data_IF_740916256994
#
_entry.id   IF_740916256994
#
_cell.length_a   1.000
_cell.length_b   1.000
_cell.length_c   1.000
_cell.angle_alpha   90.00
_cell.angle_beta   90.00
_cell.angle_gamma   90.00
#
_symmetry.space_group_name_H-M   'P 1'
#
loop_
_entity.id
_entity.type
_entity.pdbx_description
1 polymer ?
#
# COMPACT_ATOMS: atom_id res chain seq x y z
N UNK A 1 -19.33 19.75 -2.54
CA UNK A 1 -17.65 19.66 -2.79
C UNK A 1 -17.22 19.23 -2.92
N UNK A 2 -16.49 19.08 -4.66
CA UNK A 2 -15.80 18.52 -5.68
C UNK A 2 -14.99 17.23 -4.85
N UNK A 3 -15.10 15.99 -5.09
CA UNK A 3 -14.01 14.90 -4.50
C UNK A 3 -12.83 15.14 -5.50
N UNK A 4 -12.15 15.54 -5.05
CA UNK A 4 -10.78 16.61 -5.57
C UNK A 4 -9.53 15.10 -4.82
N UNK A 5 -9.59 13.76 -5.52
CA UNK A 5 -8.47 13.50 -5.84
C UNK A 5 -8.19 12.83 -4.33
N UNK A 6 -8.83 11.63 -4.22
CA UNK A 6 -8.03 10.75 -3.28
C UNK A 6 -6.13 10.79 -4.39
N UNK A 7 -5.25 10.59 -3.40
CA UNK A 7 -3.67 10.45 -3.39
C UNK A 7 -2.97 9.53 -5.05
N UNK A 8 -4.13 8.87 -5.50
CA UNK A 8 -3.57 7.85 -6.46
C UNK A 8 -5.09 7.48 -7.85
N UNK A 9 -5.53 8.32 -7.80
CA UNK A 9 -6.91 8.70 -8.68
C UNK A 9 -6.98 8.04 -10.01
N UNK A 10 -5.57 7.46 -10.83
CA UNK A 10 -6.33 6.91 -12.19
C UNK A 10 -5.63 5.76 -11.80
N UNK A 11 -5.44 5.19 -10.50
CA UNK A 11 -4.65 3.56 -10.39
C UNK A 11 -5.79 2.74 -9.94
N UNK A 12 -6.09 3.73 -8.72
CA UNK A 12 -7.78 3.18 -7.86
C UNK A 12 -8.74 2.16 -8.58
N UNK A 13 -9.31 1.25 -8.00
CA UNK A 13 -11.02 1.06 -8.19
C UNK A 13 -11.97 1.92 -8.25
N UNK A 14 -13.00 1.83 -8.87
CA UNK A 14 -13.87 2.51 -8.67
C UNK A 14 -14.39 2.56 -7.36
N UNK A 15 -14.84 1.55 -6.99
CA UNK A 15 -15.17 0.79 -5.59
C UNK A 15 -13.95 1.12 -4.57
N UNK A 16 -13.27 1.11 -4.46
CA UNK A 16 -11.53 1.97 -3.51
C UNK A 16 -12.12 2.84 -3.07
N UNK A 17 -12.57 3.84 -4.61
CA UNK A 17 -12.60 5.23 -4.46
C UNK A 17 -14.07 5.99 -3.78
N UNK A 18 -14.93 4.37 -4.05
CA UNK A 18 -16.56 5.22 -3.38
C UNK A 18 -16.01 4.49 -1.76
N UNK A 19 -15.54 3.46 -1.38
CA UNK A 19 -15.09 3.28 -0.13
C UNK A 19 -14.29 4.37 0.82
N UNK A 20 -13.29 5.25 0.02
CA UNK A 20 -12.85 6.26 0.57
C UNK A 20 -13.87 7.59 0.44
N UNK A 21 -14.95 7.77 -0.02
CA UNK A 21 -15.50 8.78 -0.31
C UNK A 21 -16.46 8.91 1.09
N UNK A 22 -16.74 8.29 1.73
CA UNK A 22 -17.51 7.17 2.46
C UNK A 22 -17.12 7.09 4.03
N UNK A 23 -15.52 7.07 4.29
CA UNK A 23 -14.53 6.88 4.89
C UNK A 23 -14.65 7.79 6.11
N UNK A 24 -15.02 7.38 7.30
CA UNK A 24 -15.27 8.30 8.34
C UNK A 24 -13.48 9.17 8.71
N UNK A 25 -13.58 9.51 9.74
CA UNK A 25 -12.16 10.59 9.87
C UNK A 25 -11.33 9.75 10.70
N UNK A 26 -12.08 9.04 11.60
CA UNK A 26 -11.33 8.30 12.18
C UNK A 26 -10.36 6.42 11.57
N UNK A 27 -10.84 6.24 10.55
CA UNK A 27 -10.88 5.57 9.62
C UNK A 27 -9.67 5.86 8.56
N UNK A 28 -9.66 6.95 8.17
CA UNK A 28 -8.99 7.94 7.03
C UNK A 28 -7.82 7.81 8.20
N UNK A 29 -7.83 7.91 9.11
CA UNK A 29 -6.33 8.54 10.01
C UNK A 29 -5.60 7.17 10.31
N UNK A 30 -6.29 6.34 10.35
CA UNK A 30 -5.39 4.45 10.60
C UNK A 30 -4.84 4.07 8.95
N UNK A 31 -5.53 4.51 7.71
CA UNK A 31 -5.34 4.64 6.33
C UNK A 31 -4.01 5.17 6.19
N UNK A 32 -4.13 6.37 6.73
CA UNK A 32 -2.64 7.50 6.28
C UNK A 32 -1.69 6.50 7.11
N UNK A 33 -1.91 6.41 8.56
CA UNK A 33 -1.39 6.07 9.08
C UNK A 33 -0.43 4.17 8.68
N UNK A 34 -1.21 3.38 8.05
CA UNK A 34 -0.92 2.55 7.33
C UNK A 34 0.17 2.88 6.06
N UNK A 35 -0.38 3.42 5.34
CA UNK A 35 0.40 4.51 4.21
C UNK A 35 1.58 5.06 4.40
N UNK A 36 1.42 5.49 5.61
CA UNK A 36 3.06 6.40 5.92
C UNK A 36 4.40 5.21 6.47
N UNK A 37 3.55 4.51 7.48
CA UNK A 37 4.12 2.80 7.32
C UNK A 37 4.88 2.15 6.43
N UNK A 38 3.58 2.42 5.87
CA UNK A 38 4.16 1.10 4.18
C UNK A 38 5.63 2.62 3.29
N UNK A 39 4.95 3.41 2.93
CA UNK A 39 6.29 4.54 2.86
C UNK A 39 7.64 4.41 3.37
N UNK A 40 7.65 4.54 4.60
CA UNK A 40 8.31 4.89 5.90
C UNK A 40 9.38 3.18 6.02
N UNK A 41 8.65 2.12 5.21
CA UNK A 41 9.04 0.77 5.17
C UNK A 41 10.09 0.25 3.68
N UNK A 42 9.11 1.05 2.85
CA UNK A 42 9.64 0.85 1.45
C UNK A 42 10.79 1.92 1.41
N UNK A 43 11.43 3.15 1.70
CA UNK A 43 12.02 3.98 2.23
C UNK A 43 13.40 3.14 2.56
N UNK A 44 13.32 2.69 3.91
CA UNK A 44 14.09 2.07 4.20
C UNK A 44 14.90 0.99 3.83
N UNK A 45 13.80 0.46 2.63
CA UNK A 45 14.38 -0.82 1.75
C UNK A 45 15.64 -0.37 0.64
N UNK A 46 15.01 0.96 0.09
CA UNK A 46 15.42 1.29 -1.15
C UNK A 46 16.54 2.20 -0.77
N UNK A 47 16.71 3.24 0.34
CA UNK A 47 17.73 4.04 0.82
C UNK A 47 18.85 3.43 1.10
N UNK A 48 18.32 2.14 2.60
CA UNK A 48 18.97 1.58 3.16
C UNK A 48 20.14 0.99 2.46
N UNK A 49 20.09 0.07 1.21
CA UNK A 49 21.44 -0.39 0.56
C UNK A 49 21.77 0.23 -0.53
N UNK A 50 20.88 1.61 -1.05
CA UNK A 50 22.30 2.35 -1.86
C UNK A 50 23.27 2.79 -0.66
N UNK A 51 22.54 3.80 0.14
CA UNK A 51 23.58 4.30 1.08
C UNK A 51 24.66 3.66 1.73
N UNK A 52 24.25 2.28 1.80
CA UNK A 52 25.45 1.38 2.18
C UNK A 52 26.34 1.12 1.55
N UNK A 53 25.89 0.63 0.54
CA UNK A 53 26.60 0.79 -0.96
C UNK A 53 27.81 1.84 -1.41
N UNK A 54 27.19 3.20 -0.85
CA UNK A 54 27.84 4.54 -1.25
C UNK A 54 28.85 4.37 -0.01
N UNK A 55 28.45 3.84 0.70
CA UNK A 55 29.40 4.53 2.27
C UNK A 55 30.48 3.75 2.04
N UNK A 56 30.32 1.73 2.16
CA UNK A 56 31.31 1.08 2.15
C UNK A 56 32.19 0.60 0.94
N UNK A 57 31.95 1.14 -0.35
CA UNK A 57 32.71 1.29 -2.04
C UNK A 57 32.91 -0.64 -1.89
N UNK A 58 31.82 -1.64 -1.84
CA UNK A 58 32.44 -2.71 -1.89
C UNK A 58 30.89 -3.10 -2.61
N UNK A 59 31.29 -3.95 -3.50
CA UNK A 59 30.38 -4.20 -4.70
C UNK A 59 29.72 -5.87 -4.19
N UNK A 60 30.00 -6.47 -3.94
CA UNK A 60 29.72 -7.57 -2.95
C UNK A 60 28.21 -7.78 -1.99
N UNK A 61 28.38 -6.59 -1.50
CA UNK A 61 26.88 -6.17 -1.17
C UNK A 61 25.93 -6.13 -1.82
N UNK A 62 25.74 -6.10 -2.91
CA UNK A 62 24.44 -5.80 -4.33
C UNK A 62 23.83 -7.00 -4.12
N UNK A 63 24.58 -7.60 -3.84
CA UNK A 63 23.52 -9.65 -3.49
C UNK A 63 23.11 -9.29 -2.69
N UNK A 64 23.09 -8.64 -1.24
CA UNK A 64 21.99 -8.88 -0.14
C UNK A 64 21.15 -7.65 -0.30
N UNK A 65 21.47 -6.43 -1.17
CA UNK A 65 20.47 -5.28 -1.33
C UNK A 65 19.46 -5.68 -2.53
N UNK A 66 19.96 -7.04 -3.21
CA UNK A 66 18.64 -7.12 -4.33
C UNK A 66 18.30 -8.31 -3.78
N UNK A 67 18.78 -9.02 -2.62
CA UNK A 67 17.86 -9.86 -1.95
C UNK A 67 16.65 -9.41 -1.12
N UNK A 68 16.86 -8.33 -0.46
CA UNK A 68 16.16 -6.96 0.30
C UNK A 68 14.88 -6.89 -0.45
N UNK A 69 15.30 -6.57 -1.38
CA UNK A 69 14.31 -5.66 -2.41
C UNK A 69 13.50 -7.43 -3.47
N UNK A 70 13.96 -8.36 -3.93
CA UNK A 70 12.91 -9.59 -3.93
C UNK A 70 12.00 -10.06 -2.50
N UNK A 71 12.78 -10.00 -1.06
CA UNK A 71 11.85 -10.00 -0.20
C UNK A 71 10.51 -8.56 0.30
N UNK A 72 10.99 -7.32 -0.26
CA UNK A 72 10.25 -6.40 -0.21
C UNK A 72 9.24 -6.90 -1.50
N UNK A 73 9.57 -7.13 -2.43
CA UNK A 73 8.46 -7.63 -3.46
C UNK A 73 6.98 -8.81 -3.56
N UNK A 74 7.57 -9.63 -2.55
CA UNK A 74 7.39 -10.77 -1.85
C UNK A 74 6.35 -10.64 -0.98
N UNK A 75 6.56 -9.17 -0.03
CA UNK A 75 5.96 -8.81 1.26
C UNK A 75 4.66 -7.79 0.38
N UNK A 76 4.74 -7.15 -0.15
CA UNK A 76 3.92 -6.67 -1.32
C UNK A 76 2.18 -7.38 -1.31
N UNK A 77 2.15 -8.48 -2.00
CA UNK A 77 0.63 -9.06 -1.77
C UNK A 77 0.43 -9.27 -0.20
N UNK A 78 0.96 -9.54 0.54
CA UNK A 78 1.02 -9.37 2.05
C UNK A 78 -0.06 -8.25 2.47
N UNK A 79 1.14 -7.18 2.46
CA UNK A 79 0.45 -5.61 2.26
C UNK A 79 -0.91 -5.54 2.08
N UNK A 80 -0.86 -5.79 0.36
CA UNK A 80 -2.41 -5.88 -0.09
C UNK A 80 -3.40 -6.74 0.68
N UNK A 81 -3.18 -7.89 1.17
CA UNK A 81 -3.99 -8.37 1.85
C UNK A 81 -4.36 -7.64 3.11
N UNK A 82 -3.64 -7.21 3.94
CA UNK A 82 -3.69 -6.35 5.09
C UNK A 82 -5.02 -5.38 4.50
N UNK A 83 -4.43 -4.22 3.51
CA UNK A 83 -5.30 -2.90 3.19
C UNK A 83 -6.87 -4.00 2.87
N UNK A 84 -6.78 -4.72 1.76
CA UNK A 84 -8.15 -5.34 1.69
C UNK A 84 -9.09 -5.78 2.88
N UNK A 85 -8.20 -6.81 3.91
CA UNK A 85 -9.01 -6.69 4.77
C UNK A 85 -9.47 -5.14 5.78
N UNK A 86 -8.85 -4.22 5.63
CA UNK A 86 -8.96 -2.86 6.56
C UNK A 86 -10.23 -2.26 5.72
N UNK A 87 -10.17 -2.29 4.56
CA UNK A 87 -11.26 -1.86 3.41
C UNK A 87 -12.37 -2.43 3.86
N UNK A 88 -12.56 -3.79 3.76
CA UNK A 88 -13.64 -4.36 4.09
C UNK A 88 -14.00 -4.53 5.53
N UNK A 89 -13.22 -3.89 6.63
CA UNK A 89 -13.83 -3.50 7.88
C UNK A 89 -14.38 -1.88 8.44
N UNK A 90 -14.18 -1.53 7.09
CA UNK A 90 -14.58 0.03 7.46
C UNK A 90 -16.61 0.01 7.21
N UNK A 91 -16.68 0.92 8.03
CA UNK A 91 -18.64 0.59 8.00
C UNK A 91 -19.23 0.67 6.94
N UNK A 92 -18.63 1.36 5.58
CA UNK A 92 -19.43 1.09 4.34
C UNK A 92 -19.39 -0.23 3.57
N UNK A 93 -18.47 -0.63 3.86
CA UNK A 93 -18.05 -2.28 3.28
C UNK A 93 -18.67 -3.04 3.78
N UNK A 94 -18.55 -3.09 5.12
CA UNK A 94 -19.48 -3.80 6.17
C UNK A 94 -21.11 -4.32 6.05
N UNK A 95 -21.38 -2.90 5.50
CA UNK A 95 -22.55 -2.74 4.81
C UNK A 95 -23.24 -3.48 3.90
N UNK A 96 -22.72 -3.60 2.54
CA UNK A 96 -22.14 -3.89 1.73
C UNK A 96 -21.97 -5.30 1.04
N UNK A 97 -21.84 -6.21 1.84
CA UNK A 97 -20.85 -7.85 2.20
C UNK A 97 -19.83 -7.92 1.62
N UNK A 98 -18.96 -6.83 1.40
CA UNK A 98 -18.08 -6.90 0.30
C UNK A 98 -16.96 -7.95 0.80
N UNK A 99 -16.94 -8.83 0.43
CA UNK A 99 -15.68 -10.11 0.56
C UNK A 99 -15.01 -9.24 -0.01
N UNK A 100 -13.05 -9.81 1.14
CA UNK A 100 -12.12 -9.22 0.71
C UNK A 100 -11.57 -9.98 -0.51
N UNK A 101 -11.95 -11.25 -1.16
CA UNK A 101 -11.78 -11.38 -1.98
C UNK A 101 -11.67 -11.25 -3.27
N UNK A 102 -13.30 -10.17 -3.15
CA UNK A 102 -13.63 -9.77 -4.20
C UNK A 102 -13.52 -8.43 -4.90
N UNK A 103 -12.90 -7.68 -3.30
CA UNK A 103 -12.31 -6.35 -3.49
C UNK A 103 -11.09 -5.91 -4.68
N UNK A 104 -11.48 -5.13 -6.00
CA UNK A 104 -10.13 -4.96 -6.35
C UNK A 104 -9.39 -3.65 -5.82
N UNK A 105 -8.34 -4.09 -5.52
CA UNK A 105 -7.33 -2.54 -5.16
C UNK A 105 -6.82 -1.78 -6.19
N UNK A 106 -7.05 -2.22 -7.25
CA UNK A 106 -6.44 -1.49 -8.84
C UNK A 106 -7.62 -1.70 -10.04
N UNK A 107 -7.44 -0.80 -10.63
CA UNK A 107 -8.11 -0.55 -11.88
C UNK A 107 -7.47 -1.52 -13.10
N UNK A 108 -6.16 -2.05 -12.96
CA UNK A 108 -5.09 -2.65 -14.00
C UNK A 108 -5.27 -4.09 -13.25
N UNK A 109 -6.37 -4.70 -13.79
CA UNK A 109 -6.64 -6.40 -13.37
C UNK A 109 -7.64 -6.79 -14.81
N UNK A 110 -6.99 -7.20 -15.44
CA UNK A 110 -7.28 -8.03 -16.73
C UNK A 110 -7.95 -9.73 -16.00
#
# INVERSE_FOLDING_TARGET
>A
MSAEGTPWSPFQSPEVREIWAHMTGSERNKASRLGGLYGLWVAVTFAGPLAFAIALGNFTFGTAALVLIIVHIACVPAWQKKIRRFLCSTGWARERDLAPERLRLFTFRK
#
